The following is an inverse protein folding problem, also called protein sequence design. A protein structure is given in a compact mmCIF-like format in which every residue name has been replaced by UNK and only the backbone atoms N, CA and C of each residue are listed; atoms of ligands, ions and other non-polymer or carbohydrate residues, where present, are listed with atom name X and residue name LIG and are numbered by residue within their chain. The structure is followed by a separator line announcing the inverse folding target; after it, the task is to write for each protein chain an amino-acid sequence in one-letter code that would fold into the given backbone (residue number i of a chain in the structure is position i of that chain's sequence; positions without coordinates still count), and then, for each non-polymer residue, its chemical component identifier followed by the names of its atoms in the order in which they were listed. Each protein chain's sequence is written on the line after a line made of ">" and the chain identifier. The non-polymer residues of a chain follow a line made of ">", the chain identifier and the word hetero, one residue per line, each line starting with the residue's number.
data_IF_100405670289
#
_entry.id   IF_100405670289
#
_cell.length_a   1.000
_cell.length_b   1.000
_cell.length_c   1.000
_cell.angle_alpha   90.00
_cell.angle_beta   90.00
_cell.angle_gamma   90.00
#
_symmetry.space_group_name_H-M   'P 1'
#
loop_
_entity.id
_entity.type
_entity.pdbx_description
1 polymer ?
#
# COMPACT_ATOMS: atom_id res chain seq x y z
N UNK A 1 -15.03 -20.94 -24.70
CA UNK A 1 -15.01 -19.16 -25.49
C UNK A 1 -14.44 -19.45 -26.73
N UNK A 2 -15.23 -18.93 -27.96
CA UNK A 2 -14.21 -19.09 -29.33
C UNK A 2 -13.36 -17.63 -28.96
N UNK A 3 -12.30 -17.38 -29.69
CA UNK A 3 -11.59 -15.82 -29.61
C UNK A 3 -12.46 -15.09 -30.77
N UNK A 4 -12.81 -13.85 -29.69
CA UNK A 4 -13.13 -12.93 -30.52
C UNK A 4 -12.06 -12.39 -31.93
N UNK A 5 -12.41 -12.84 -33.07
CA UNK A 5 -11.43 -12.49 -34.20
C UNK A 5 -11.08 -10.44 -33.90
N UNK A 6 -10.23 -10.78 -33.31
CA UNK A 6 -9.90 -9.01 -33.17
C UNK A 6 -9.05 -8.49 -34.54
N UNK A 7 -9.83 -7.52 -34.67
CA UNK A 7 -9.65 -6.35 -35.89
C UNK A 7 -8.21 -6.29 -36.11
N UNK A 8 -7.85 -6.00 -37.52
CA UNK A 8 -6.35 -5.46 -38.29
C UNK A 8 -6.19 -4.29 -37.30
N UNK A 9 -7.22 -2.98 -36.85
CA UNK A 9 -7.42 -2.21 -36.16
C UNK A 9 -6.70 -2.19 -34.85
N UNK A 10 -7.61 -3.19 -34.20
CA UNK A 10 -7.19 -3.64 -32.74
C UNK A 10 -5.85 -3.85 -32.63
N UNK A 11 -5.27 -4.90 -33.57
CA UNK A 11 -4.41 -5.22 -33.14
C UNK A 11 -2.79 -4.03 -33.43
N UNK A 12 -3.03 -3.53 -34.03
CA UNK A 12 -2.01 -2.23 -34.00
C UNK A 12 -2.75 -1.05 -33.29
N UNK A 13 -3.57 -0.94 -32.85
CA UNK A 13 -3.94 0.17 -31.70
C UNK A 13 -3.52 -0.54 -29.94
N UNK A 14 -3.18 -1.87 -30.05
CA UNK A 14 -2.49 -2.63 -29.01
C UNK A 14 -1.05 -2.64 -29.35
N UNK A 15 -0.91 -2.67 -30.55
CA UNK A 15 0.90 -2.62 -30.85
C UNK A 15 1.57 -0.87 -29.96
N UNK A 16 0.80 0.03 -31.21
CA UNK A 16 0.63 1.24 -30.17
C UNK A 16 0.65 2.07 -28.64
N UNK A 17 -0.17 1.33 -28.20
CA UNK A 17 0.00 1.25 -26.79
C UNK A 17 0.82 0.57 -25.71
N UNK A 18 0.99 -0.41 -26.23
CA UNK A 18 2.57 -1.05 -25.70
C UNK A 18 4.08 -0.24 -26.17
N UNK A 19 3.77 0.28 -27.25
CA UNK A 19 5.04 1.33 -27.85
C UNK A 19 5.26 2.04 -26.99
N UNK A 20 3.47 2.91 -26.57
CA UNK A 20 3.85 4.44 -25.98
C UNK A 20 3.93 4.32 -24.39
N UNK A 21 3.49 2.95 -23.94
CA UNK A 21 3.73 2.50 -22.01
C UNK A 21 5.19 1.68 -22.00
N UNK A 22 6.32 2.02 -23.05
CA UNK A 22 7.82 1.71 -22.96
C UNK A 22 8.80 2.60 -22.65
N UNK A 23 8.58 3.95 -22.13
CA UNK A 23 9.61 4.78 -21.55
C UNK A 23 9.46 4.56 -19.78
N UNK A 24 8.07 4.30 -19.63
CA UNK A 24 7.44 3.66 -18.30
C UNK A 24 7.99 2.40 -17.57
N UNK A 25 7.70 2.05 -18.76
CA UNK A 25 8.29 0.46 -18.10
C UNK A 25 9.92 0.59 -18.22
N UNK A 26 10.43 1.44 -18.84
CA UNK A 26 12.25 1.77 -18.94
C UNK A 26 12.38 2.71 -17.31
N UNK A 27 11.93 2.67 -17.21
CA UNK A 27 11.71 3.71 -15.78
C UNK A 27 11.34 3.20 -14.91
N UNK A 28 10.39 2.18 -15.06
CA UNK A 28 10.19 1.49 -13.20
C UNK A 28 10.74 -0.20 -13.59
N UNK A 29 11.54 -0.47 -14.84
CA UNK A 29 12.08 -1.54 -14.28
C UNK A 29 13.58 -1.98 -13.15
N UNK A 30 12.79 -2.93 -12.19
CA UNK A 30 13.68 -3.00 -11.26
C UNK A 30 13.36 -1.92 -9.79
N UNK A 31 12.43 -1.24 -10.15
CA UNK A 31 12.20 -0.25 -9.60
C UNK A 31 11.29 -0.81 -7.79
N UNK A 32 11.61 -1.01 -6.58
CA UNK A 32 10.53 -1.12 -5.68
C UNK A 32 9.36 0.23 -5.18
N UNK A 33 8.22 -0.73 -5.56
CA UNK A 33 6.45 -0.22 -5.29
C UNK A 33 6.10 -0.87 -4.01
N UNK A 34 6.17 -0.09 -3.12
CA UNK A 34 4.97 -0.50 -1.94
C UNK A 34 3.59 -0.04 -2.52
N UNK A 35 2.83 -0.95 -2.06
CA UNK A 35 1.25 -0.43 -2.58
C UNK A 35 0.07 -0.78 -1.27
N UNK A 36 -0.26 -0.02 -0.66
CA UNK A 36 -0.91 -0.22 0.38
C UNK A 36 -2.71 -0.52 -0.06
N UNK A 37 -2.73 -1.78 0.29
CA UNK A 37 -4.18 -1.81 -0.10
C UNK A 37 -5.63 -2.20 0.67
N UNK A 38 -6.68 -1.35 0.99
CA UNK A 38 -7.44 -1.51 2.02
C UNK A 38 -8.25 -0.74 1.77
N UNK A 39 -9.52 -0.42 2.73
CA UNK A 39 -10.68 0.14 3.17
C UNK A 39 -11.42 -0.79 2.05
N UNK A 40 -13.00 0.06 1.83
CA UNK A 40 -14.16 -0.94 1.28
C UNK A 40 -13.69 -2.03 -0.34
N UNK A 41 -12.91 -1.68 -0.55
CA UNK A 41 -12.22 -2.36 -2.14
C UNK A 41 -11.72 -3.76 -1.56
N UNK A 42 -11.58 -3.75 -0.35
CA UNK A 42 -11.16 -5.43 -0.08
C UNK A 42 -12.86 -6.36 0.31
N UNK A 43 -13.48 -5.60 0.58
CA UNK A 43 -14.75 -6.35 0.32
C UNK A 43 -15.62 -7.10 -0.79
N UNK A 44 -14.94 -6.17 -1.77
CA UNK A 44 -15.38 -6.53 -3.79
C UNK A 44 -14.39 -7.34 -3.94
N UNK A 45 -15.07 -8.66 -4.29
CA UNK A 45 -14.12 -9.95 -4.90
C UNK A 45 -13.43 -9.37 -6.69
N UNK A 46 -14.62 -8.64 -7.45
CA UNK A 46 -14.08 -7.89 -8.69
C UNK A 46 -12.71 -6.69 -8.27
N UNK A 47 -13.39 -5.89 -7.52
CA UNK A 47 -12.11 -4.74 -6.98
C UNK A 47 -10.95 -5.57 -6.45
N UNK A 48 -10.99 -6.33 -5.74
CA UNK A 48 -9.86 -7.44 -5.64
C UNK A 48 -9.16 -7.99 -6.61
N UNK A 49 -10.37 -8.50 -7.72
CA UNK A 49 -9.46 -9.37 -8.63
C UNK A 49 -8.78 -8.42 -10.13
N UNK A 50 -8.93 -7.32 -9.97
CA UNK A 50 -8.14 -5.94 -10.32
C UNK A 50 -7.02 -5.49 -9.81
N UNK A 51 -7.00 -5.44 -8.70
CA UNK A 51 -5.80 -4.91 -7.90
C UNK A 51 -4.85 -6.30 -8.31
N UNK A 52 -5.77 -7.24 -8.32
CA UNK A 52 -4.06 -8.34 -8.62
C UNK A 52 -3.75 -8.64 -9.48
N UNK A 53 -4.70 -8.26 -10.40
CA UNK A 53 -3.77 -8.29 -11.71
C UNK A 53 -2.92 -6.78 -12.26
N UNK A 54 -3.04 -5.59 -11.63
CA UNK A 54 -2.11 -4.30 -11.47
C UNK A 54 -1.00 -5.36 -10.89
N UNK A 55 -0.79 -5.82 -9.92
CA UNK A 55 0.21 -6.00 -9.16
C UNK A 55 1.19 -6.92 -9.92
N UNK A 56 -0.34 -8.26 -10.66
CA UNK A 56 1.05 -9.04 -11.25
C UNK A 56 1.23 -8.22 -12.92
N UNK A 57 0.45 -7.45 -13.60
CA UNK A 57 1.28 -6.18 -14.11
C UNK A 57 2.64 -6.44 -13.99
N UNK A 58 2.52 -5.30 -12.97
CA UNK A 58 3.87 -4.90 -12.18
C UNK A 58 4.89 -5.50 -12.30
N UNK A 59 4.44 -6.68 -11.86
CA UNK A 59 5.40 -7.92 -11.31
C UNK A 59 6.41 -7.98 -12.84
N UNK A 60 5.20 -8.54 -13.99
CA UNK A 60 5.60 -8.88 -15.29
C UNK A 60 6.55 -7.75 -15.66
N UNK A 61 6.21 -6.45 -15.81
CA UNK A 61 7.36 -5.67 -16.53
C UNK A 61 8.11 -5.12 -15.53
N UNK A 62 9.21 -5.87 -14.74
CA UNK A 62 9.94 -5.83 -14.30
C UNK A 62 9.99 -4.97 -12.69
N UNK A 63 9.01 -4.36 -12.27
CA UNK A 63 8.63 -3.75 -11.14
C UNK A 63 8.30 -4.99 -10.18
N UNK A 64 9.02 -4.75 -8.79
CA UNK A 64 9.13 -5.18 -7.35
C UNK A 64 7.99 -4.39 -6.85
N UNK A 65 6.72 -5.52 -6.95
CA UNK A 65 6.08 -4.63 -5.93
C UNK A 65 5.88 -5.39 -4.83
N UNK A 66 5.46 -4.95 -3.73
CA UNK A 66 5.39 -5.17 -2.10
C UNK A 66 4.25 -5.18 -1.64
N UNK A 67 3.06 -6.16 -1.20
CA UNK A 67 1.26 -5.59 -0.78
C UNK A 67 1.65 -5.37 0.30
N UNK A 68 1.14 -4.07 0.88
CA UNK A 68 0.80 -3.77 2.64
C UNK A 68 -0.79 -4.31 2.30
N UNK A 69 -1.53 -4.68 3.50
CA UNK A 69 -3.22 -4.90 3.43
C UNK A 69 -3.40 -4.27 4.55
N UNK A 70 -4.72 -3.98 4.28
CA UNK A 70 -5.65 -3.85 5.92
C UNK A 70 -6.54 -5.00 5.93
N UNK A 71 -7.54 -4.51 6.84
CA UNK A 71 -8.55 -5.33 6.85
C UNK A 71 -9.85 -4.81 7.85
N UNK A 72 -9.83 -3.57 8.24
CA UNK A 72 -10.86 -3.21 9.23
C UNK A 72 -12.16 -3.42 9.01
N UNK A 73 -12.97 -3.92 8.06
CA UNK A 73 -14.16 -4.20 7.75
C UNK A 73 -14.57 -6.04 8.25
N UNK A 74 -13.38 -6.64 7.89
CA UNK A 74 -13.79 -7.90 8.31
C UNK A 74 -13.02 -8.17 9.56
N UNK A 75 -12.54 -7.36 10.13
CA UNK A 75 -12.22 -7.46 11.60
C UNK A 75 -13.34 -6.65 12.57
N UNK A 76 -14.14 -6.12 12.54
CA UNK A 76 -15.75 -5.57 12.82
C UNK A 76 -16.31 -5.99 12.59
N UNK A 77 -16.41 -7.39 11.35
CA UNK A 77 -17.38 -8.39 11.47
C UNK A 77 -16.74 -9.63 12.53
N UNK A 78 -16.15 -10.02 12.64
CA UNK A 78 -15.47 -10.89 13.42
C UNK A 78 -15.73 -10.60 14.53
N UNK A 79 -15.30 -9.87 15.13
CA UNK A 79 -15.73 -9.01 16.47
C UNK A 79 -16.90 -8.95 16.89
N UNK A 80 -18.00 -8.82 15.90
CA UNK A 80 -18.99 -8.56 16.15
C UNK A 80 -19.61 -9.96 16.58
N UNK A 81 -18.94 -10.84 15.35
CA UNK A 81 -19.41 -12.33 16.00
C UNK A 81 -19.51 -12.49 17.07
N UNK A 82 -18.27 -12.24 17.36
CA UNK A 82 -18.06 -13.10 19.11
C UNK A 82 -18.20 -12.19 20.10
N UNK A 83 -18.64 -11.05 20.13
CA UNK A 83 -19.79 -10.10 20.61
C UNK A 83 -18.42 -9.35 21.84
N UNK A 84 -16.95 -9.28 21.04
CA UNK A 84 -16.40 -7.84 21.58
C UNK A 84 -16.67 -6.50 20.97
N UNK A 85 -16.85 -5.94 22.15
CA UNK A 85 -16.56 -4.57 21.10
C UNK A 85 -15.36 -3.75 21.19
N UNK A 86 -15.16 -2.90 20.11
CA UNK A 86 -14.04 -2.15 20.10
C UNK A 86 -14.34 -0.86 19.55
N UNK A 87 -13.86 0.10 20.01
CA UNK A 87 -14.04 1.23 19.65
C UNK A 87 -12.76 1.55 19.25
N UNK A 88 -13.09 3.34 18.33
CA UNK A 88 -12.14 4.36 17.56
C UNK A 88 -11.50 5.39 17.88
N UNK A 89 -10.01 5.51 18.18
CA UNK A 89 -9.69 6.75 19.03
C UNK A 89 -8.92 7.07 17.77
N UNK A 90 -9.04 8.70 17.35
CA UNK A 90 -7.98 9.30 16.31
C UNK A 90 -8.02 8.39 15.23
N UNK A 91 -8.58 7.43 14.74
CA UNK A 91 -8.72 6.43 13.49
C UNK A 91 -8.18 5.57 13.58
N UNK A 92 -7.60 4.80 14.93
CA UNK A 92 -7.33 4.01 15.10
C UNK A 92 -7.83 3.36 16.00
N UNK A 93 -7.49 1.68 16.20
CA UNK A 93 -9.04 0.79 16.92
C UNK A 93 -8.30 1.18 18.16
N UNK A 94 -8.61 0.78 19.23
CA UNK A 94 -8.64 0.71 20.81
C UNK A 94 -8.40 -1.05 20.78
N UNK A 95 -7.35 -1.97 20.87
CA UNK A 95 -6.73 -3.09 20.50
C UNK A 95 -6.79 -3.76 22.17
N UNK A 96 -7.48 -3.84 22.52
CA UNK A 96 -7.24 -4.85 23.92
C UNK A 96 -6.98 -6.60 23.57
N UNK A 97 -6.37 -7.00 24.73
CA UNK A 97 -5.60 -8.52 24.34
C UNK A 97 -6.85 -9.50 23.65
N UNK A 98 -7.58 -9.20 24.11
CA UNK A 98 -8.93 -10.14 23.08
C UNK A 98 -8.88 -9.52 21.86
N UNK A 99 -9.12 -8.64 21.64
CA UNK A 99 -9.24 -7.83 20.22
C UNK A 99 -8.15 -8.28 19.63
N UNK A 100 -6.71 -8.13 19.76
CA UNK A 100 -5.58 -8.54 18.84
C UNK A 100 -5.26 -9.85 18.61
N UNK A 101 -5.73 -10.64 19.41
CA UNK A 101 -5.88 -11.80 18.95
C UNK A 101 -6.67 -12.30 17.71
N UNK A 102 -7.99 -11.58 17.95
CA UNK A 102 -8.98 -11.68 16.67
C UNK A 102 -8.38 -10.86 15.10
N UNK A 103 -7.61 -9.38 15.89
CA UNK A 103 -6.81 -8.88 14.90
C UNK A 103 -6.08 -10.13 13.54
N UNK A 104 -4.73 -10.56 14.62
CA UNK A 104 -3.60 -11.31 14.25
C UNK A 104 -4.23 -12.70 13.11
N UNK A 105 -5.35 -13.39 13.92
CA UNK A 105 -6.43 -14.49 13.26
C UNK A 105 -7.01 -13.75 11.81
N UNK A 106 -7.94 -12.29 11.94
CA UNK A 106 -8.14 -12.35 10.66
C UNK A 106 -7.15 -11.96 9.75
N UNK A 107 -6.28 -10.49 10.10
CA UNK A 107 -5.35 -10.20 9.08
C UNK A 107 -4.23 -11.13 8.34
N UNK A 108 -3.55 -12.10 9.61
CA UNK A 108 -2.38 -12.94 9.19
C UNK A 108 -3.13 -14.06 8.53
N UNK A 109 -4.56 -14.43 8.57
CA UNK A 109 -5.02 -15.69 8.32
C UNK A 109 -6.25 -15.66 7.03
N UNK A 110 -7.29 -15.11 7.20
CA UNK A 110 -7.99 -14.47 6.34
C UNK A 110 -7.76 -13.40 4.99
N UNK A 111 -7.47 -12.13 5.29
CA UNK A 111 -7.45 -10.98 4.83
C UNK A 111 -5.93 -11.32 4.07
N UNK A 112 -4.91 -11.91 4.48
CA UNK A 112 -4.24 -11.81 3.71
C UNK A 112 -3.95 -13.11 2.85
N UNK A 113 -4.31 -14.40 2.68
CA UNK A 113 -4.33 -15.43 2.16
C UNK A 113 -5.45 -14.83 0.79
N UNK A 114 -6.50 -14.26 1.19
CA UNK A 114 -7.52 -14.27 -0.03
C UNK A 114 -6.71 -12.96 -0.79
N UNK A 115 -5.52 -12.31 -0.45
CA UNK A 115 -5.18 -11.43 -1.29
C UNK A 115 -4.01 -12.04 -2.13
N UNK A 116 -3.17 -13.22 -1.23
CA UNK A 116 -2.77 -14.11 -1.99
C UNK A 116 -3.07 -15.34 -3.15
N UNK A 117 -3.62 -15.52 -2.82
CA UNK A 117 -5.37 -16.25 -3.99
C UNK A 117 -5.35 -15.48 -5.11
N UNK A 118 -5.97 -14.55 -5.10
CA UNK A 118 -6.51 -13.53 -6.07
C UNK A 118 -4.95 -13.20 -6.69
N UNK A 119 -4.02 -12.57 -6.38
CA UNK A 119 -2.67 -13.02 -7.50
C UNK A 119 -2.24 -13.86 -7.72
N UNK A 120 -2.59 -15.14 -7.38
CA UNK A 120 -1.98 -16.57 -7.83
C UNK A 120 -3.12 -16.88 -8.86
N UNK A 121 -4.51 -16.05 -8.80
CA UNK A 121 -5.44 -17.03 -9.74
C UNK A 121 -5.22 -15.66 -11.04
N UNK A 122 -4.47 -14.63 -10.65
CA UNK A 122 -4.17 -13.34 -11.64
C UNK A 122 -2.73 -13.65 -12.60
N UNK A 123 -1.97 -15.30 -12.39
CA UNK A 123 -1.64 -15.56 -12.79
C UNK A 123 0.29 -15.28 -12.21
N UNK A 124 0.15 -14.28 -10.92
CA UNK A 124 1.25 -14.03 -10.04
C UNK A 124 1.69 -14.90 -9.73
N UNK A 125 3.59 -15.32 -8.60
CA UNK A 125 3.83 -15.79 -7.21
C UNK A 125 4.09 -15.46 -6.55
N UNK A 126 2.68 -15.34 -5.35
CA UNK A 126 2.77 -14.62 -3.89
C UNK A 126 2.96 -15.50 -2.96
N UNK A 127 3.18 -14.60 -1.81
CA UNK A 127 3.51 -15.73 -0.45
C UNK A 127 3.38 -14.43 0.62
N UNK A 128 2.38 -14.58 1.51
CA UNK A 128 1.43 -13.87 2.47
C UNK A 128 2.57 -13.97 3.60
N UNK A 129 2.91 -13.15 4.10
CA UNK A 129 3.67 -13.04 5.66
C UNK A 129 3.00 -12.09 6.42
N UNK A 130 3.29 -11.48 8.22
CA UNK A 130 3.10 -10.79 8.57
C UNK A 130 4.16 -10.07 8.89
N UNK A 131 4.06 -8.55 9.81
CA UNK A 131 5.32 -8.25 10.24
C UNK A 131 6.02 -9.13 11.61
N UNK A 132 5.77 -9.77 11.66
CA UNK A 132 5.96 -11.04 12.95
C UNK A 132 7.37 -11.68 12.25
N UNK A 133 6.72 -12.40 10.77
CA UNK A 133 7.89 -13.08 10.17
C UNK A 133 9.29 -12.41 10.15
N UNK A 134 10.41 -12.72 10.30
CA UNK A 134 11.88 -12.57 10.00
C UNK A 134 12.39 -11.16 11.07
N UNK A 135 11.42 -10.72 11.58
CA UNK A 135 11.40 -9.79 12.86
C UNK A 135 11.13 -8.50 11.70
N UNK A 136 10.34 -8.51 10.13
CA UNK A 136 10.18 -7.95 9.55
C UNK A 136 9.69 -6.38 10.10
N UNK A 137 8.79 -6.12 11.43
CA UNK A 137 8.80 -5.45 12.17
C UNK A 137 8.66 -5.46 12.98
N UNK A 138 8.94 -4.87 14.46
CA UNK A 138 9.26 -4.52 15.64
C UNK A 138 8.74 -3.33 15.90
N UNK A 139 7.69 -3.29 17.28
CA UNK A 139 6.74 -1.78 17.70
C UNK A 139 7.27 -1.97 18.98
N UNK A 140 6.74 -0.41 19.52
CA UNK A 140 6.59 -0.16 20.62
C UNK A 140 5.01 0.26 21.07
N UNK A 141 4.61 0.16 22.02
CA UNK A 141 3.46 1.14 21.94
C UNK A 141 2.93 2.00 21.85
N UNK A 142 2.22 2.51 20.64
CA UNK A 142 1.63 3.70 20.19
C UNK A 142 1.19 4.99 20.96
N UNK A 143 0.05 4.65 21.95
CA UNK A 143 -0.30 5.25 23.00
C UNK A 143 -0.88 4.45 23.99
N UNK A 144 -1.09 4.19 25.03
CA UNK A 144 -1.44 3.47 26.56
C UNK A 144 -3.02 3.50 26.18
N UNK A 145 -3.58 4.17 25.92
CA UNK A 145 -5.04 4.17 25.50
C UNK A 145 -5.78 3.54 24.51
N UNK A 146 -4.70 2.82 23.71
CA UNK A 146 -4.43 2.21 22.40
C UNK A 146 -4.47 0.66 22.62
N UNK A 147 -4.19 0.33 24.07
CA UNK A 147 -3.41 -0.88 24.43
C UNK A 147 -2.23 -1.45 23.41
N UNK A 148 -2.60 -3.08 22.72
CA UNK A 148 -2.16 -3.61 21.93
C UNK A 148 -1.87 -2.85 20.34
N UNK A 149 -1.81 -1.39 20.44
CA UNK A 149 -1.92 -0.92 18.86
C UNK A 149 -0.04 -0.28 18.49
N UNK A 150 1.03 -0.90 17.98
CA UNK A 150 2.34 -0.58 18.03
C UNK A 150 2.76 0.52 16.60
N UNK A 151 3.52 0.64 17.45
CA UNK A 151 4.39 2.32 16.05
C UNK A 151 5.71 1.52 16.00
N UNK A 152 5.95 1.13 14.95
CA UNK A 152 7.14 0.19 14.35
C UNK A 152 8.36 1.55 14.56
N UNK A 153 9.53 0.78 15.18
CA UNK A 153 10.42 1.52 15.50
C UNK A 153 11.58 0.57 14.98
N UNK A 154 11.72 -0.95 14.64
CA UNK A 154 12.85 -1.34 14.10
C UNK A 154 12.51 -2.52 12.66
N UNK A 155 13.09 -2.46 11.39
CA UNK A 155 12.54 -2.99 10.32
C UNK A 155 13.45 -3.99 10.02
N UNK A 156 13.17 -5.09 9.99
CA UNK A 156 14.19 -6.18 8.96
C UNK A 156 13.41 -6.40 7.62
N UNK A 157 14.04 -5.61 6.71
CA UNK A 157 13.55 -6.01 5.04
C UNK A 157 14.09 -6.92 4.24
N UNK A 158 14.77 -7.68 5.10
CA UNK A 158 15.44 -8.72 4.33
C UNK A 158 14.63 -9.77 3.90
N UNK A 159 13.65 -10.04 4.67
CA UNK A 159 12.83 -11.33 3.87
C UNK A 159 11.68 -10.81 2.52
N UNK A 160 11.38 -9.37 2.68
CA UNK A 160 10.88 -8.57 1.60
C UNK A 160 11.72 -8.83 -0.03
N UNK A 161 12.75 -8.49 0.45
CA UNK A 161 14.44 -8.65 -0.58
C UNK A 161 13.91 -9.93 -1.37
N UNK A 162 14.61 -10.71 -0.44
CA UNK A 162 14.69 -12.19 -0.60
C UNK A 162 13.03 -12.68 -1.59
N UNK A 163 12.26 -12.73 -1.10
CA UNK A 163 11.11 -12.87 -1.87
C UNK A 163 10.92 -11.95 -3.59
N UNK A 164 10.91 -10.73 -3.43
CA UNK A 164 10.89 -10.43 -4.44
C UNK A 164 11.94 -10.60 -5.70
N UNK A 165 13.39 -10.86 -5.33
CA UNK A 165 14.35 -11.11 -5.97
C UNK A 165 14.17 -12.59 -6.81
N UNK A 166 13.22 -13.72 -6.11
CA UNK A 166 12.96 -14.87 -6.09
C UNK A 166 11.47 -14.94 -7.19
N UNK A 167 11.37 -13.32 -7.37
CA UNK A 167 10.20 -13.31 -8.49
C UNK A 167 8.83 -13.62 -8.00
N UNK A 168 9.05 -13.47 -6.41
CA UNK A 168 7.62 -13.58 -5.53
C UNK A 168 7.13 -12.47 -4.83
N UNK A 169 5.79 -12.52 -5.03
CA UNK A 169 5.23 -10.63 -4.56
C UNK A 169 4.94 -11.30 -3.16
N UNK A 170 5.41 -10.49 -2.01
CA UNK A 170 5.05 -10.29 -1.01
C UNK A 170 4.13 -9.49 -0.62
N UNK A 171 2.81 -10.24 0.09
CA UNK A 171 1.81 -9.54 0.83
C UNK A 171 1.98 -9.60 2.18
N UNK A 172 1.74 -8.64 3.15
CA UNK A 172 2.08 -8.55 4.29
C UNK A 172 0.78 -7.96 4.72
N UNK A 173 0.46 -8.64 6.28
CA UNK A 173 -0.29 -8.42 7.54
C UNK A 173 0.36 -7.31 8.21
N UNK A 174 -0.55 -6.75 8.70
CA UNK A 174 0.41 -5.24 9.43
C UNK A 174 0.43 -5.75 10.81
N UNK A 175 0.61 -6.46 11.15
CA UNK A 175 0.63 -7.21 12.45
C UNK A 175 2.53 -7.80 12.99
N UNK A 176 2.53 -7.17 14.09
CA UNK A 176 4.00 -6.92 14.25
C UNK A 176 4.20 -7.08 16.21
N UNK A 177 5.79 -7.69 16.49
CA UNK A 177 6.38 -7.96 17.42
C UNK A 177 6.64 -6.78 18.50
N UNK A 178 6.20 -7.23 19.65
CA UNK A 178 6.58 -5.83 20.66
C UNK A 178 8.05 -6.03 20.86
N UNK A 179 8.81 -4.65 20.82
CA UNK A 179 10.25 -4.96 21.50
C UNK A 179 10.62 -5.27 23.04
N UNK A 180 9.86 -5.32 23.79
CA UNK A 180 9.79 -4.95 24.72
C UNK A 180 9.87 -6.63 25.79
N UNK A 181 8.31 -7.17 25.09
CA UNK A 181 7.71 -8.12 25.66
C UNK A 181 7.70 -9.19 24.80
N UNK A 182 7.49 -9.38 23.48
CA UNK A 182 7.40 -10.41 22.52
C UNK A 182 5.89 -10.18 21.96
N UNK A 183 5.07 -9.47 22.65
CA UNK A 183 3.57 -9.16 22.64
C UNK A 183 2.99 -9.03 20.86
N UNK A 184 1.97 -9.51 20.79
CA UNK A 184 1.35 -8.84 19.39
C UNK A 184 1.00 -7.63 19.32
N UNK A 185 1.11 -6.76 18.10
CA UNK A 185 0.40 -5.37 18.18
C UNK A 185 0.09 -5.30 16.77
N UNK A 186 -1.13 -4.73 17.04
CA UNK A 186 -2.10 -4.57 15.97
C UNK A 186 -1.13 -3.23 15.12
N UNK A 187 -0.97 -2.92 13.67
CA UNK A 187 -0.43 -1.68 13.24
C UNK A 187 -1.19 -1.16 12.32
N UNK A 188 -1.40 0.06 11.98
CA UNK A 188 -2.58 1.00 11.58
C UNK A 188 -1.85 0.28 9.82
N UNK A 189 -2.23 0.02 8.99
CA UNK A 189 -2.09 -0.47 7.69
C UNK A 189 -1.30 0.58 7.03
N UNK A 190 -1.78 2.18 6.91
CA UNK A 190 -0.83 3.11 6.51
C UNK A 190 0.70 3.44 6.87
N UNK A 191 0.83 3.11 8.21
CA UNK A 191 1.82 3.33 8.83
C UNK A 191 2.57 2.11 8.79
N UNK A 192 2.20 1.04 8.58
CA UNK A 192 2.82 -0.49 8.23
C UNK A 192 3.25 0.19 7.09
N UNK A 193 2.68 0.23 6.02
CA UNK A 193 3.08 0.08 4.15
C UNK A 193 4.46 1.68 4.12
N UNK A 194 4.42 2.46 5.38
CA UNK A 194 5.20 4.15 5.45
C UNK A 194 6.27 3.15 5.85
N UNK A 195 6.54 2.36 7.10
CA UNK A 195 7.62 1.92 7.47
C UNK A 195 8.42 1.02 6.56
N UNK A 196 8.14 0.05 5.87
CA UNK A 196 8.25 -0.96 4.77
C UNK A 196 8.65 0.16 3.71
N UNK A 197 7.86 0.59 3.34
CA UNK A 197 8.59 1.76 2.01
C UNK A 197 9.40 2.51 2.86
N UNK A 198 9.85 3.21 3.16
CA UNK A 198 11.24 3.93 4.33
C UNK A 198 11.96 3.30 4.16
N UNK A 199 12.13 1.59 5.01
CA UNK A 199 12.87 0.96 5.44
C UNK A 199 13.26 0.73 3.55
N UNK A 200 12.83 0.09 3.03
CA UNK A 200 13.21 -0.53 1.84
C UNK A 200 13.80 0.71 0.57
N UNK A 201 13.97 1.91 1.27
CA UNK A 201 13.66 3.20 0.12
C UNK A 201 13.21 3.33 -1.20
N UNK A 202 11.91 2.54 -0.62
CA UNK A 202 10.90 2.37 -2.25
C UNK A 202 10.83 3.43 -3.17
N UNK A 203 11.17 3.24 -4.30
CA UNK A 203 10.93 4.57 -5.25
C UNK A 203 9.36 5.16 -5.20
N UNK A 204 8.23 4.58 -4.97
CA UNK A 204 7.07 4.86 -4.74
C UNK A 204 5.94 3.95 -3.68
N UNK A 205 5.85 4.95 -2.92
CA UNK A 205 4.60 4.15 -2.06
C UNK A 205 3.54 4.95 -2.64
N UNK A 206 1.95 3.37 -2.95
CA UNK A 206 1.06 3.27 -3.23
C UNK A 206 -0.20 3.56 -1.97
N UNK A 207 -0.37 4.33 -1.41
CA UNK A 207 -1.83 4.53 -0.46
C UNK A 207 -3.17 4.47 -0.86
N UNK A 208 -3.60 3.36 -1.66
CA UNK A 208 -5.06 3.15 -2.19
C UNK A 208 -5.82 3.18 -1.23
N UNK A 209 -7.26 4.33 -1.23
CA UNK A 209 -7.92 4.84 -0.32
C UNK A 209 -9.27 4.82 -1.08
N UNK A 210 -10.10 5.39 -0.87
CA UNK A 210 -11.60 5.30 -0.82
C UNK A 210 -12.05 7.32 -1.56
N UNK A 211 -10.87 7.74 -1.56
CA UNK A 211 -11.30 8.72 -1.97
C UNK A 211 -9.74 9.07 -3.26
N UNK A 212 -10.52 9.93 -4.20
CA UNK A 212 -9.79 10.11 -5.37
C UNK A 212 -8.23 10.78 -5.03
N UNK A 213 -7.96 11.88 -3.79
CA UNK A 213 -6.71 12.47 -3.47
C UNK A 213 -7.30 13.24 -2.64
N UNK A 214 -6.01 13.83 -2.07
CA UNK A 214 -5.72 15.21 -1.24
C UNK A 214 -6.87 16.54 -2.38
N UNK A 215 -7.93 16.91 -1.06
CA UNK A 215 -8.56 18.20 -2.22
C UNK A 215 -7.94 19.45 -1.79
N UNK A 216 -7.55 20.80 -2.52
CA UNK A 216 -7.54 21.80 -2.29
C UNK A 216 -8.52 22.54 -1.38
N UNK A 217 -8.65 23.80 -1.32
CA UNK A 217 -9.65 24.45 -0.39
C UNK A 217 -10.83 25.01 -1.33
N UNK A 218 -11.07 24.67 -2.18
CA UNK A 218 -11.92 24.88 -3.84
C UNK A 218 -12.53 23.12 -3.72
N UNK A 219 -12.07 22.29 -3.27
CA UNK A 219 -12.61 20.82 -3.18
C UNK A 219 -11.92 19.90 -4.41
N UNK A 220 -11.04 20.72 -5.28
CA UNK A 220 -10.61 19.76 -6.26
C UNK A 220 -9.43 19.03 -6.12
N UNK A 221 -9.30 18.01 -6.46
CA UNK A 221 -7.51 16.77 -6.37
C UNK A 221 -6.72 18.05 -7.24
N UNK A 222 -5.75 18.19 -6.35
CA UNK A 222 -4.62 17.97 -6.31
C UNK A 222 -3.51 17.03 -7.11
N UNK A 223 -3.20 17.13 -8.14
CA UNK A 223 -2.51 16.05 -8.72
C UNK A 223 -0.83 15.93 -7.76
N UNK A 224 -0.33 16.98 -7.94
CA UNK A 224 1.06 16.99 -7.33
C UNK A 224 1.08 18.33 -6.24
N UNK A 225 1.72 17.73 -4.89
CA UNK A 225 1.89 18.78 -3.87
C UNK A 225 3.20 18.07 -3.54
N UNK A 226 3.73 19.35 -2.83
CA UNK A 226 5.11 19.47 -1.63
C UNK A 226 4.80 19.14 -0.34
N UNK A 227 5.75 18.17 0.28
CA UNK A 227 5.83 18.26 1.75
C UNK A 227 5.21 19.43 2.53
N UNK A 228 5.94 20.66 2.02
CA UNK A 228 5.89 21.97 2.60
C UNK A 228 3.87 22.65 2.40
N UNK A 229 3.62 22.03 1.32
CA UNK A 229 2.11 22.35 0.99
C UNK A 229 1.15 21.55 1.74
N UNK A 230 1.83 20.74 2.09
CA UNK A 230 0.87 19.34 2.91
C UNK A 230 0.90 20.35 4.53
N UNK A 231 2.10 20.53 5.10
CA UNK A 231 1.96 21.07 6.30
C UNK A 231 1.07 22.29 6.08
N UNK A 232 0.91 22.96 5.17
CA UNK A 232 0.54 24.38 5.19
C UNK A 232 -0.87 23.84 4.98
N UNK A 233 -1.61 23.31 3.86
CA UNK A 233 -2.50 22.26 4.32
C UNK A 233 -3.35 22.11 5.57
N UNK A 234 -2.61 21.07 5.94
CA UNK A 234 -2.78 20.65 7.44
C UNK A 234 -3.07 21.95 8.48
N UNK A 235 -1.94 22.34 8.43
CA UNK A 235 -1.82 23.82 9.74
C UNK A 235 -2.80 24.49 9.74
N UNK A 236 -3.99 24.92 7.60
CA UNK A 236 -5.12 25.37 7.61
C UNK A 236 -6.14 24.67 8.11
N UNK A 237 -6.15 23.64 8.42
CA UNK A 237 -7.56 22.69 8.38
C UNK A 237 -8.13 22.14 7.34
N UNK A 238 -7.39 22.39 6.06
CA UNK A 238 -8.04 21.86 4.66
C UNK A 238 -7.68 20.41 4.32
N UNK A 239 -6.60 19.87 5.14
CA UNK A 239 -6.69 18.45 5.05
C UNK A 239 -6.74 18.56 6.66
N UNK A 240 -8.11 17.28 6.85
CA UNK A 240 -8.86 17.31 8.31
C UNK A 240 -9.11 15.61 7.90
N UNK A 241 -9.55 15.28 9.14
CA UNK A 241 -10.24 13.55 9.61
C UNK A 241 -9.06 12.51 8.79
N UNK A 242 -9.67 11.48 8.13
CA UNK A 242 -9.17 10.16 7.63
C UNK A 242 -7.76 10.72 7.16
N UNK A 243 -7.82 11.93 6.15
CA UNK A 243 -6.77 12.47 5.38
C UNK A 243 -5.39 12.56 6.08
N UNK A 244 -5.64 13.31 7.21
CA UNK A 244 -4.34 13.29 8.24
C UNK A 244 -3.63 12.17 8.52
N UNK A 245 -3.70 11.10 9.09
CA UNK A 245 -2.70 10.17 9.07
C UNK A 245 -2.23 9.45 8.00
N UNK A 246 -3.15 9.73 6.76
CA UNK A 246 -2.34 9.33 5.84
C UNK A 246 -1.37 10.32 5.22
N UNK A 247 -1.44 11.37 5.16
CA UNK A 247 -0.19 12.59 5.11
C UNK A 247 0.80 12.97 5.93
N UNK A 248 0.81 12.40 7.17
CA UNK A 248 1.58 12.15 7.99
C UNK A 248 2.58 10.82 7.63
N UNK A 249 1.67 9.70 7.51
CA UNK A 249 2.43 8.57 6.40
C UNK A 249 3.51 8.80 5.43
N UNK A 250 2.57 9.61 4.76
CA UNK A 250 3.88 10.41 3.31
C UNK A 250 4.66 10.75 3.58
N UNK A 251 4.70 12.33 4.70
CA UNK A 251 5.52 13.13 4.81
C UNK A 251 7.03 11.75 5.69
N UNK A 252 6.34 11.08 6.64
CA UNK A 252 7.34 10.37 6.92
C UNK A 252 8.10 9.42 6.23
N UNK A 253 7.40 8.76 5.54
CA UNK A 253 8.31 7.83 4.12
C UNK A 253 8.92 8.57 3.50
N UNK A 254 9.07 9.91 2.76
CA UNK A 254 9.37 10.99 2.30
C UNK A 254 10.76 10.95 2.96
N UNK A 255 10.67 11.70 3.97
CA UNK A 255 11.69 11.92 4.87
C UNK A 255 12.77 10.43 4.87
N UNK A 256 12.12 9.02 5.52
CA UNK A 256 12.87 8.56 5.50
C UNK A 256 13.54 7.71 4.27
N UNK A 257 13.52 8.55 2.84
CA UNK A 257 14.07 8.25 1.71
C UNK A 257 12.97 7.81 0.66
N UNK A 258 11.74 7.40 1.09
CA UNK A 258 10.73 7.36 -0.57
C UNK A 258 11.05 8.16 -1.87
N UNK A 259 11.03 7.94 -2.81
CA UNK A 259 11.13 9.02 -3.57
C UNK A 259 9.87 9.85 -4.12
N UNK A 260 8.51 9.25 -3.85
CA UNK A 260 7.21 9.65 -3.85
C UNK A 260 6.10 8.36 -3.21
N UNK A 261 5.32 9.15 -2.56
CA UNK A 261 3.94 8.84 -2.25
C UNK A 261 3.14 9.07 -2.87
N UNK A 262 1.89 8.65 -4.01
CA UNK A 262 0.61 8.77 -3.63
C UNK A 262 -0.56 8.29 -3.38
N UNK A 263 -1.31 9.08 -2.97
CA UNK A 263 -2.98 8.73 -2.48
C UNK A 263 -3.81 8.89 -3.65
N UNK A 264 -4.32 7.41 -3.70
CA UNK A 264 -5.42 7.53 -5.08
C UNK A 264 -6.53 6.29 -4.50
N UNK A 265 -7.18 6.91 -5.31
CA UNK A 265 -9.00 5.54 -5.45
C UNK A 265 -8.31 4.57 -5.81
N UNK A 266 -8.75 3.27 -4.90
CA UNK A 266 -8.73 1.89 -5.29
C UNK A 266 -9.42 1.33 -5.36
N UNK A 267 -10.86 2.25 -5.78
CA UNK A 267 -12.16 1.48 -6.44
C UNK A 267 -11.87 1.42 -8.12
N UNK A 268 -10.76 2.48 -8.51
CA UNK A 268 -11.04 3.04 -9.80
C UNK A 268 -10.02 2.04 -10.25
N UNK A 269 -11.03 1.31 -11.49
CA UNK A 269 -10.02 0.13 -12.07
C UNK A 269 -8.41 0.31 -13.00
N UNK A 270 -7.56 -0.42 -12.65
CA UNK A 270 -5.71 -0.04 -13.04
C UNK A 270 -5.39 1.36 -12.41
N UNK A 271 -5.76 1.09 -11.24
CA UNK A 271 -5.58 2.93 -10.41
C UNK A 271 -3.97 2.82 -10.25
N UNK A 272 -3.44 1.65 -9.58
CA UNK A 272 -1.90 1.42 -9.76
C UNK A 272 -1.23 1.35 -11.35
N UNK A 273 -1.91 1.13 -12.57
CA UNK A 273 -1.20 1.35 -13.78
C UNK A 273 -1.55 2.61 -14.02
N UNK A 274 -2.64 3.42 -13.94
CA UNK A 274 -2.86 4.16 -14.21
C UNK A 274 -1.48 5.77 -13.54
N UNK A 275 -1.45 5.24 -12.40
CA UNK A 275 -0.29 6.09 -11.80
C UNK A 275 1.00 6.25 -12.08
N UNK A 276 1.79 4.63 -12.38
CA UNK A 276 2.77 4.12 -12.74
C UNK A 276 3.28 4.72 -14.20
N UNK A 277 2.21 4.15 -15.02
CA UNK A 277 2.34 3.92 -16.48
C UNK A 277 1.86 4.89 -17.62
N UNK A 278 1.07 6.14 -17.00
CA UNK A 278 0.65 7.03 -17.70
C UNK A 278 1.30 8.56 -16.99
N UNK A 279 1.15 9.81 -18.04
CA UNK A 279 1.90 11.32 -17.24
C UNK A 279 0.44 11.59 -16.71
N UNK A 280 -0.84 11.38 -17.15
CA UNK A 280 -2.41 11.93 -15.96
C UNK A 280 -1.86 11.73 -14.59
N UNK A 281 -1.26 9.95 -14.23
CA UNK A 281 -1.77 9.32 -12.91
C UNK A 281 -3.35 9.64 -12.64
N UNK A 282 -3.19 8.67 -11.42
CA UNK A 282 -4.75 8.31 -10.92
C UNK A 282 -4.91 9.12 -9.26
N UNK A 283 -3.85 9.99 -8.73
CA UNK A 283 -4.28 10.73 -7.83
C UNK A 283 -3.27 11.83 -7.51
N UNK A 284 -2.98 11.79 -6.07
CA UNK A 284 -2.19 13.23 -5.41
C UNK A 284 -0.85 12.53 -5.34
N UNK A 285 0.22 12.72 -5.92
CA UNK A 285 1.49 12.55 -5.95
C UNK A 285 2.15 13.65 -4.78
N UNK A 286 2.40 13.25 -3.64
CA UNK A 286 3.64 14.14 -2.18
C UNK A 286 4.72 13.49 -2.80
N UNK A 287 5.98 14.91 -3.22
CA UNK A 287 7.04 14.53 -3.49
C UNK A 287 8.11 16.04 -3.26
N UNK A 288 9.07 15.67 -3.06
CA UNK A 288 10.19 16.82 -2.80
C UNK A 288 10.39 17.16 -4.35
N UNK A 289 10.39 18.97 -4.45
CA UNK A 289 10.84 19.51 -5.67
C UNK A 289 12.47 19.32 -5.41
N UNK A 290 13.29 18.81 -4.93
CA UNK A 290 14.52 18.62 -5.62
C UNK A 290 14.55 17.30 -6.21
N UNK A 291 15.33 17.84 -7.32
CA UNK A 291 15.87 16.87 -8.30
C UNK A 291 16.98 16.29 -7.40
N UNK A 292 16.73 14.61 -7.28
CA UNK A 292 17.64 13.75 -6.67
C UNK A 292 18.52 13.20 -7.99
N UNK A 293 19.79 13.78 -7.86
CA UNK A 293 20.87 12.80 -8.95
C UNK A 293 20.59 11.48 -9.32
N UNK A 294 20.54 11.42 -10.15
CA UNK A 294 20.16 10.26 -11.00
C UNK A 294 21.20 9.14 -10.40
N UNK A 295 21.00 8.00 -10.34
CA UNK A 295 22.45 6.90 -10.13
C UNK A 295 22.86 7.13 -11.33
N UNK A 296 23.97 7.05 -11.83
CA UNK A 296 25.04 6.95 -12.93
C UNK A 296 24.33 5.19 -13.37
N UNK A 297 24.12 4.65 -14.14
CA UNK A 297 23.72 3.32 -14.75
C UNK A 297 25.40 3.30 -15.05
N UNK A 298 26.15 2.56 -14.40
CA UNK A 298 27.48 2.32 -15.22
C UNK A 298 26.87 0.66 -16.28
N UNK A 299 26.88 1.58 -17.70
CA UNK A 299 27.16 0.65 -18.66
C UNK A 299 28.23 -0.89 -18.23
#
# INVERSE_FOLDING_TARGET
>A
MKPQTSTMSDAANTAKMLSEALPYLQRYSGAVVVVKFGGNAMGDDAAMAEFARDIVLMRQVGVNPVVVHGGGPMINEMLEKLGIKSDFVRGKRVTDKATVQVVEMILSGLVNKRIVQAIMDAGGRAVGISGKDDDLMVCEADDPELGFVGRPVEMNVQVLRDLYNAGIIPVVAPVATGIADNETFNVNGDTAAGAIAGALKADRLLLLTDVAGVKNAEGQVMTQITPEEVRQMTAAGVIAGGMIPKTETALKALEEGVRAVTILDGRVPNACLMELFTDHGAGSQIRSTEPRVKPRVKR
#
